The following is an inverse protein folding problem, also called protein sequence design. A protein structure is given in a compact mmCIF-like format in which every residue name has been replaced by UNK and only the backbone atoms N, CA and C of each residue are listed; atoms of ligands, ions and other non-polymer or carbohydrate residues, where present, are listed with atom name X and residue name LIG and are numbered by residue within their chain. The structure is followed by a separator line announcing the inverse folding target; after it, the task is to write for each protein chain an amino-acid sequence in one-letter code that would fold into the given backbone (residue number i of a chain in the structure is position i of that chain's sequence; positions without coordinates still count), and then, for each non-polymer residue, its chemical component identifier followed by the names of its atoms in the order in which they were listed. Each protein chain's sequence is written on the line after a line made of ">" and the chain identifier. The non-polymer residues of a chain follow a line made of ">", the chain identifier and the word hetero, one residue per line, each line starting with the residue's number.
data_IF_354389449640
#
_entry.id   IF_354389449640
#
_cell.length_a   1.000
_cell.length_b   1.000
_cell.length_c   1.000
_cell.angle_alpha   90.00
_cell.angle_beta   90.00
_cell.angle_gamma   90.00
#
_symmetry.space_group_name_H-M   'P 1'
#
loop_
_entity.id
_entity.type
_entity.pdbx_description
1 polymer ?
#
# COMPACT_ATOMS: atom_id res chain seq x y z
N UNK A 1 -10.58 13.28 9.61
CA UNK A 1 -11.25 12.78 11.13
C UNK A 1 -9.55 11.58 11.51
N UNK A 2 -9.02 11.80 11.94
CA UNK A 2 -7.63 11.28 12.65
C UNK A 2 -8.15 9.97 13.48
N UNK A 3 -8.81 11.02 13.85
CA UNK A 3 -9.30 10.22 15.33
C UNK A 3 -9.83 8.29 15.22
N UNK A 4 -10.55 8.36 13.67
CA UNK A 4 -11.21 6.68 13.42
C UNK A 4 -10.28 5.81 12.68
N UNK A 5 -8.72 6.93 12.62
CA UNK A 5 -7.37 5.80 11.90
C UNK A 5 -6.86 5.37 13.20
N UNK A 6 -6.68 6.31 14.33
CA UNK A 6 -5.61 5.94 15.47
C UNK A 6 -6.60 4.60 16.66
N UNK A 7 -7.83 4.85 16.74
CA UNK A 7 -8.51 3.43 17.10
C UNK A 7 -8.58 1.97 16.25
N UNK A 8 -8.48 1.94 15.65
CA UNK A 8 -8.15 0.67 14.56
C UNK A 8 -6.66 0.17 15.12
N UNK A 9 -5.70 0.77 15.11
CA UNK A 9 -4.59 0.45 15.43
C UNK A 9 -4.30 0.04 17.07
N UNK A 10 -4.99 1.15 17.65
CA UNK A 10 -4.58 0.67 19.41
C UNK A 10 -5.53 -0.44 19.84
N UNK A 11 -6.94 -0.71 19.41
CA UNK A 11 -7.68 -1.96 19.71
C UNK A 11 -7.76 -3.26 19.60
N UNK A 12 -6.78 -3.14 18.08
CA UNK A 12 -6.75 -4.32 16.94
C UNK A 12 -5.36 -4.94 17.69
N UNK A 13 -5.36 -6.17 18.09
CA UNK A 13 -4.31 -6.82 18.32
C UNK A 13 -3.56 -7.41 17.22
N UNK A 14 -2.33 -7.26 16.96
CA UNK A 14 -1.09 -7.34 16.09
C UNK A 14 -1.18 -6.13 14.72
N UNK A 15 -0.51 -6.40 13.99
CA UNK A 15 -0.16 -5.07 12.52
C UNK A 15 -0.67 -6.14 11.35
N UNK A 16 -0.80 -4.94 10.14
CA UNK A 16 -0.92 -5.63 9.09
C UNK A 16 0.66 -6.23 8.60
N UNK A 17 0.84 -7.83 7.97
CA UNK A 17 1.33 -8.52 7.35
C UNK A 17 1.21 -8.61 5.56
N UNK A 18 1.90 -7.43 5.00
CA UNK A 18 1.72 -7.27 3.85
C UNK A 18 2.52 -8.22 2.61
N UNK A 19 2.30 -8.68 1.82
CA UNK A 19 2.59 -9.32 0.81
C UNK A 19 2.15 -8.31 -0.59
N UNK A 20 3.00 -7.49 -1.35
CA UNK A 20 2.60 -6.98 -2.25
C UNK A 20 3.99 -7.56 -3.20
N UNK A 21 3.51 -7.08 -4.92
CA UNK A 21 4.32 -6.67 -5.91
C UNK A 21 3.50 -5.72 -6.59
N UNK A 22 4.19 -5.07 -7.64
CA UNK A 22 3.42 -4.07 -8.82
C UNK A 22 3.88 -4.60 -10.44
N UNK A 23 3.29 -4.43 -11.34
CA UNK A 23 3.67 -4.54 -12.82
C UNK A 23 3.52 -2.70 -13.34
N UNK A 24 4.39 -2.85 -14.91
CA UNK A 24 3.76 -1.77 -15.84
C UNK A 24 3.43 -2.62 -16.93
N UNK A 25 2.53 -1.70 -17.42
CA UNK A 25 1.78 -2.02 -18.49
C UNK A 25 1.24 -0.95 -19.39
N UNK A 26 1.73 -0.65 -20.49
CA UNK A 26 1.08 0.39 -21.06
C UNK A 26 0.67 1.36 -20.67
N UNK A 27 1.14 2.40 -19.18
CA UNK A 27 1.06 3.91 -19.42
C UNK A 27 0.19 3.27 -17.69
N UNK A 28 0.26 2.07 -17.16
CA UNK A 28 -0.56 1.86 -15.86
C UNK A 28 0.47 1.00 -15.03
N UNK A 29 0.42 1.55 -13.62
CA UNK A 29 1.03 0.34 -12.92
C UNK A 29 -0.08 -0.15 -12.16
N UNK A 30 0.35 -1.67 -12.19
CA UNK A 30 -0.73 -2.27 -11.75
C UNK A 30 -0.16 -3.08 -10.16
N UNK A 31 -0.89 -2.55 -9.27
CA UNK A 31 -0.69 -2.62 -7.84
C UNK A 31 -1.39 -4.30 -7.02
N UNK A 32 -0.64 -5.22 -6.83
CA UNK A 32 -1.48 -6.32 -5.92
C UNK A 32 -0.98 -6.33 -4.53
N UNK A 33 -1.53 -6.14 -3.50
CA UNK A 33 -1.58 -6.18 -2.12
C UNK A 33 -2.65 -7.38 -1.62
N UNK A 34 -2.00 -8.29 -0.49
CA UNK A 34 -2.40 -9.34 0.12
C UNK A 34 -1.69 -9.01 1.55
N UNK A 35 -3.07 -9.02 2.39
CA UNK A 35 -3.11 -9.28 3.82
C UNK A 35 -2.56 -10.96 4.10
N UNK A 36 -1.49 -11.34 4.37
CA UNK A 36 -1.11 -12.69 4.86
C UNK A 36 -1.47 -13.44 6.13
N UNK A 37 -1.67 -12.42 7.29
CA UNK A 37 -1.81 -12.68 8.47
C UNK A 37 -3.94 -13.50 8.77
N UNK A 38 -3.25 -14.78 9.88
CA UNK A 38 -4.23 -15.63 9.77
C UNK A 38 -5.50 -14.54 11.04
N UNK A 39 -5.93 -14.33 11.52
CA UNK A 39 -6.33 -12.99 12.00
C UNK A 39 -7.35 -12.32 10.78
N UNK A 40 -8.20 -11.20 11.76
CA UNK A 40 -8.64 -10.33 10.92
C UNK A 40 -7.89 -9.63 9.83
N UNK A 41 -8.86 -9.05 8.81
CA UNK A 41 -8.30 -8.21 7.99
C UNK A 41 -8.31 -6.61 8.35
N UNK A 42 -7.24 -5.58 8.00
CA UNK A 42 -7.57 -4.54 8.20
C UNK A 42 -8.21 -3.79 7.45
N UNK A 43 -8.15 -2.65 7.58
CA UNK A 43 -8.72 -1.43 6.86
C UNK A 43 -8.08 -0.09 7.00
N UNK A 44 -7.45 0.32 6.07
CA UNK A 44 -6.69 1.72 6.10
C UNK A 44 -6.31 2.42 4.77
N UNK A 45 -6.33 3.71 4.57
CA UNK A 45 -5.62 4.59 3.66
C UNK A 45 -3.85 3.96 3.76
N UNK A 46 -3.51 3.47 2.45
CA UNK A 46 -2.02 3.54 2.45
C UNK A 46 -1.56 4.67 1.13
N UNK A 47 -0.47 4.46 1.48
CA UNK A 47 0.30 5.84 0.72
C UNK A 47 1.43 5.13 -0.30
N UNK A 48 1.23 4.96 -1.07
CA UNK A 48 2.51 4.58 -2.30
C UNK A 48 2.75 5.44 -3.35
N UNK A 49 4.00 5.57 -3.09
CA UNK A 49 5.35 6.57 -4.23
C UNK A 49 5.77 5.55 -5.22
N UNK A 50 5.60 6.62 -6.07
CA UNK A 50 6.27 5.80 -7.38
C UNK A 50 7.14 6.76 -8.10
N UNK A 51 8.03 6.44 -8.27
CA UNK A 51 9.12 7.04 -8.44
C UNK A 51 10.15 6.77 -9.81
N UNK A 52 9.88 8.44 -10.37
CA UNK A 52 10.70 8.33 -11.84
C UNK A 52 11.77 9.53 -11.60
N UNK A 53 13.15 9.34 -12.17
CA UNK A 53 14.60 10.14 -12.27
C UNK A 53 14.25 11.01 -11.02
N UNK A 54 14.34 10.38 -9.96
CA UNK A 54 14.76 11.08 -8.69
C UNK A 54 13.27 11.82 -7.90
N UNK A 55 12.16 11.75 -8.60
CA UNK A 55 11.28 12.35 -8.38
C UNK A 55 10.05 11.72 -7.58
N UNK A 56 9.33 11.58 -6.57
CA UNK A 56 8.16 11.09 -6.21
C UNK A 56 7.00 11.63 -6.41
N UNK A 57 6.09 10.62 -6.85
CA UNK A 57 4.57 10.71 -6.82
C UNK A 57 4.31 10.02 -5.82
N UNK A 58 3.28 10.87 -4.88
CA UNK A 58 2.68 9.86 -3.73
C UNK A 58 0.74 9.66 -4.44
N UNK A 59 0.59 8.39 -3.95
CA UNK A 59 -1.00 7.99 -4.61
C UNK A 59 -1.50 7.87 -2.96
N UNK A 60 -3.07 7.89 -2.80
CA UNK A 60 -3.46 7.48 -1.31
C UNK A 60 -4.44 5.59 -2.38
N UNK A 61 -4.11 4.70 -1.44
CA UNK A 61 -5.09 3.91 -2.11
C UNK A 61 -6.25 3.25 -0.73
N UNK A 62 -6.64 2.73 -0.78
CA UNK A 62 -8.00 2.39 0.50
C UNK A 62 -7.48 0.63 0.57
N UNK A 63 -7.20 0.76 1.33
CA UNK A 63 -6.92 -1.22 1.71
C UNK A 63 -8.11 -1.84 2.65
N UNK A 64 -8.94 -2.89 1.91
CA UNK A 64 -10.15 -2.75 2.75
C UNK A 64 -10.42 -4.42 2.51
N UNK A 65 -9.56 -5.29 1.77
CA UNK A 65 -9.63 -6.67 1.62
C UNK A 65 -8.68 -7.78 1.95
N UNK A 66 -8.82 -8.57 1.79
CA UNK A 66 -7.31 -9.20 2.00
C UNK A 66 -6.62 -9.52 0.94
N UNK A 67 -7.21 -9.58 -0.39
CA UNK A 67 -6.62 -9.22 -1.73
C UNK A 67 -7.00 -7.99 -2.31
N UNK A 68 -6.22 -7.42 -2.80
CA UNK A 68 -6.69 -6.45 -3.58
C UNK A 68 -6.19 -5.65 -4.85
N UNK A 69 -5.73 -5.72 -5.88
CA UNK A 69 -5.41 -4.77 -7.07
C UNK A 69 -6.03 -3.34 -7.62
N UNK A 70 -4.65 -2.82 -7.45
CA UNK A 70 -5.18 -1.19 -7.80
C UNK A 70 -4.06 -0.98 -9.07
N UNK A 71 -4.74 0.21 -9.29
CA UNK A 71 -4.38 0.44 -10.66
C UNK A 71 -3.56 2.34 -10.54
N UNK A 72 -3.07 2.57 -11.01
CA UNK A 72 -2.53 3.85 -11.25
C UNK A 72 -2.42 4.50 -12.53
N UNK A 73 -2.53 5.45 -13.62
CA UNK A 73 -2.03 5.62 -14.65
C UNK A 73 -0.65 6.57 -14.29
N UNK A 74 0.03 6.42 -14.69
CA UNK A 74 1.33 7.05 -15.04
C UNK A 74 1.68 7.75 -16.53
N UNK A 75 2.33 8.67 -16.69
CA UNK A 75 3.40 8.87 -18.17
C UNK A 75 4.39 7.88 -18.55
N UNK A 76 5.53 7.37 -17.05
CA UNK A 76 6.12 6.64 -17.89
C UNK A 76 6.50 6.02 -16.86
N UNK A 77 6.84 4.52 -16.93
CA UNK A 77 7.25 3.49 -16.16
C UNK A 77 8.18 3.75 -14.92
N UNK A 78 7.97 3.91 -13.78
CA UNK A 78 8.21 4.34 -11.98
C UNK A 78 9.20 3.33 -12.39
N UNK A 79 10.62 3.95 -11.86
CA UNK A 79 12.17 3.20 -11.82
C UNK A 79 11.98 2.19 -10.40
N UNK A 80 11.19 2.41 -9.15
CA UNK A 80 10.91 1.98 -7.81
C UNK A 80 9.30 2.22 -7.41
N UNK A 81 8.84 1.42 -6.61
CA UNK A 81 7.42 1.76 -6.18
C UNK A 81 7.51 1.26 -4.58
N UNK A 82 7.51 2.44 -4.06
CA UNK A 82 7.51 2.71 -2.19
C UNK A 82 6.48 2.44 -2.08
N UNK A 83 6.03 1.31 -0.96
CA UNK A 83 4.99 1.59 0.31
C UNK A 83 5.22 2.39 1.18
N UNK A 84 4.21 3.73 1.88
CA UNK A 84 4.34 4.04 2.85
C UNK A 84 5.49 4.91 2.78
N UNK A 85 5.46 5.88 2.49
CA UNK A 85 6.91 6.46 1.98
C UNK A 85 7.39 7.37 3.04
N UNK A 86 6.16 7.35 3.67
CA UNK A 86 6.38 8.80 5.34
C UNK A 86 6.16 8.10 6.02
N UNK A 87 6.08 6.71 6.41
CA UNK A 87 5.70 5.86 7.01
C UNK A 87 4.51 6.24 8.54
N UNK A 88 3.56 6.49 7.67
CA UNK A 88 2.25 6.74 8.69
C UNK A 88 1.64 5.34 9.10
N UNK A 89 1.82 3.80 8.42
CA UNK A 89 1.28 3.16 8.72
C UNK A 89 2.25 1.69 9.18
N UNK A 90 2.03 1.07 10.19
CA UNK A 90 2.70 -0.02 10.77
C UNK A 90 2.35 -0.65 10.46
N UNK A 91 3.15 -1.57 9.39
CA UNK A 91 3.08 -3.25 9.02
C UNK A 91 4.40 -3.76 8.93
N UNK A 92 4.25 -5.07 9.07
CA UNK A 92 4.88 -6.07 8.29
C UNK A 92 5.32 -6.16 6.67
N UNK A 93 6.24 -6.18 6.05
CA UNK A 93 6.90 -6.52 4.81
C UNK A 93 7.44 -7.51 4.80
N UNK A 94 5.77 -8.36 4.22
CA UNK A 94 6.35 -10.11 4.01
C UNK A 94 7.11 -10.33 2.85
N UNK A 95 7.88 -9.35 1.43
CA UNK A 95 8.14 -9.65 0.28
C UNK A 95 7.09 -10.29 -0.45
N UNK A 96 8.15 -10.72 -1.95
CA UNK A 96 7.61 -10.68 -3.18
C UNK A 96 7.68 -12.16 -3.32
#
# INVERSE_FOLDING_TARGET
>A
DLKAFFQQWLFTKGHPQLKWNWAYNKGKVTFQLEQVQDHHVFRFPLEIGLVKDGKMTVETIQVNDRLGSFEVKTKDQPDDVVLDPNQWVLFEDMGN
#
